data_IF_965519133144
#
_entry.id   IF_965519133144
#
_cell.length_a   1.000
_cell.length_b   1.000
_cell.length_c   1.000
_cell.angle_alpha   90.00
_cell.angle_beta   90.00
_cell.angle_gamma   90.00
#
_symmetry.space_group_name_H-M   'P 1'
#
loop_
_entity.id
_entity.type
_entity.pdbx_description
1 polymer ?
#
# COMPACT_ATOMS: atom_id res chain seq x y z
N UNK A 1 -20.10 15.52 5.11
CA UNK A 1 -20.00 13.97 5.37
C UNK A 1 -18.42 14.14 5.14
N UNK A 2 -17.71 13.52 5.35
CA UNK A 2 -15.80 12.46 5.32
C UNK A 2 -15.64 11.92 5.41
N UNK A 3 -16.95 10.20 5.07
CA UNK A 3 -16.66 9.20 4.63
C UNK A 3 -15.81 8.96 3.92
N UNK A 4 -15.08 9.27 3.02
CA UNK A 4 -13.52 8.83 1.95
C UNK A 4 -12.39 9.47 3.00
N UNK A 5 -12.26 10.67 3.75
CA UNK A 5 -11.16 10.58 4.67
C UNK A 5 -11.44 9.53 5.69
N UNK A 6 -12.48 9.55 6.51
CA UNK A 6 -12.44 8.48 7.73
C UNK A 6 -11.84 7.05 7.01
N UNK A 7 -12.21 6.78 5.83
CA UNK A 7 -12.13 5.02 5.61
C UNK A 7 -10.91 5.23 4.69
N UNK A 8 -9.73 6.51 4.10
CA UNK A 8 -8.27 6.63 4.27
C UNK A 8 -7.76 6.46 5.04
N UNK A 9 -8.00 6.92 6.87
CA UNK A 9 -7.46 6.63 7.37
C UNK A 9 -7.43 5.33 8.00
N UNK A 10 -8.82 4.70 8.22
CA UNK A 10 -8.55 2.76 8.47
C UNK A 10 -7.54 2.63 7.84
N UNK A 11 -7.44 2.98 6.33
CA UNK A 11 -6.48 2.22 5.72
C UNK A 11 -5.21 2.50 5.71
N UNK A 12 -5.06 3.51 6.15
CA UNK A 12 -3.33 4.12 6.18
C UNK A 12 -2.23 2.97 7.25
N UNK A 13 -3.07 2.31 7.79
CA UNK A 13 -1.98 1.25 8.64
C UNK A 13 -1.70 0.02 7.83
N UNK A 14 -2.38 -0.23 6.82
CA UNK A 14 -2.15 -1.27 5.73
C UNK A 14 -0.95 -0.75 4.79
N UNK A 15 -1.01 0.45 4.08
CA UNK A 15 -0.15 1.25 3.10
C UNK A 15 1.42 1.84 4.45
N UNK A 16 1.18 1.77 5.77
CA UNK A 16 2.43 1.44 6.76
C UNK A 16 3.11 0.38 6.95
N UNK A 17 2.46 -0.81 6.46
CA UNK A 17 2.87 -2.06 7.09
C UNK A 17 4.64 -1.95 6.91
N UNK A 18 4.79 -2.00 5.44
CA UNK A 18 6.50 -1.99 5.14
C UNK A 18 6.96 -0.93 5.20
N UNK A 19 7.04 0.01 6.05
CA UNK A 19 7.83 0.85 6.16
C UNK A 19 8.32 0.68 7.92
N UNK A 20 7.94 -0.16 8.41
CA UNK A 20 8.07 -0.94 10.17
C UNK A 20 9.10 -2.81 9.33
N UNK A 21 7.81 -2.92 8.68
CA UNK A 21 8.53 -4.23 8.50
C UNK A 21 9.17 -5.08 7.46
N UNK A 22 9.71 -3.78 6.55
CA UNK A 22 10.73 -4.27 5.41
C UNK A 22 11.98 -3.68 6.14
N UNK A 23 12.49 -2.84 6.80
CA UNK A 23 13.50 -2.62 7.84
C UNK A 23 13.80 -4.05 9.10
N UNK A 24 12.99 -3.80 9.57
CA UNK A 24 12.76 -5.05 10.63
C UNK A 24 13.09 -6.52 10.19
N UNK A 25 12.33 -6.90 9.08
CA UNK A 25 12.79 -7.93 8.29
C UNK A 25 13.92 -7.73 7.74
N UNK A 26 14.64 -6.98 7.02
CA UNK A 26 16.16 -7.04 7.04
C UNK A 26 17.39 -6.88 8.21
N UNK A 27 16.88 -6.45 9.47
CA UNK A 27 17.65 -6.71 10.36
C UNK A 27 17.72 -7.82 11.00
N UNK A 28 16.87 -8.52 10.91
CA UNK A 28 16.26 -10.40 12.12
C UNK A 28 17.08 -11.06 11.07
N UNK A 29 16.70 -10.90 9.79
CA UNK A 29 17.50 -11.75 8.69
C UNK A 29 19.16 -11.61 8.60
N UNK A 30 19.88 -10.29 9.04
CA UNK A 30 21.16 -10.33 9.26
C UNK A 30 21.29 -11.00 10.64
N UNK A 31 20.62 -10.82 11.67
CA UNK A 31 20.73 -11.58 13.30
C UNK A 31 20.84 -12.71 12.89
N UNK A 32 20.02 -13.62 12.11
CA UNK A 32 19.79 -15.27 11.76
C UNK A 32 20.73 -15.67 11.04
N UNK A 33 21.19 -15.09 10.21
CA UNK A 33 22.35 -15.30 9.38
C UNK A 33 23.32 -16.04 9.81
N UNK A 34 23.66 -17.05 9.47
CA UNK A 34 24.79 -17.83 9.74
C UNK A 34 26.11 -17.78 8.20
N UNK A 35 26.79 -19.06 8.35
CA UNK A 35 27.70 -19.33 7.13
C UNK A 35 26.82 -20.56 6.26
N UNK A 36 25.97 -21.14 6.92
CA UNK A 36 25.61 -22.14 6.12
C UNK A 36 23.67 -21.66 5.30
N UNK A 37 23.24 -21.07 6.60
CA UNK A 37 21.35 -20.44 6.39
C UNK A 37 21.67 -19.02 5.98
N UNK A 38 20.66 -18.15 5.43
CA UNK A 38 19.94 -17.16 5.56
C UNK A 38 19.61 -16.53 6.28
N UNK A 39 18.98 -17.52 7.60
CA UNK A 39 17.96 -16.78 8.57
C UNK A 39 16.56 -16.75 8.18
N UNK A 40 15.80 -16.87 7.36
CA UNK A 40 14.68 -16.81 6.81
C UNK A 40 13.43 -17.16 7.45
N UNK A 41 13.98 -17.99 7.75
CA UNK A 41 13.03 -19.33 8.69
C UNK A 41 12.47 -18.86 10.20
N UNK A 42 13.59 -18.41 11.18
CA UNK A 42 13.40 -17.59 12.34
C UNK A 42 13.06 -16.23 12.18
N UNK A 43 13.41 -15.37 11.44
CA UNK A 43 13.14 -14.06 11.16
C UNK A 43 11.18 -13.95 10.71
N UNK A 44 10.81 -15.06 9.99
CA UNK A 44 9.39 -15.40 9.55
C UNK A 44 8.25 -15.84 11.14
N UNK A 45 9.00 -16.40 12.30
CA UNK A 45 8.55 -17.04 13.59
C UNK A 45 8.45 -15.86 13.87
N UNK A 46 9.99 -14.55 14.41
CA UNK A 46 9.57 -13.41 15.09
C UNK A 46 8.69 -12.59 14.81
N UNK A 47 8.47 -12.44 13.53
CA UNK A 47 8.28 -11.70 12.85
C UNK A 47 6.30 -11.92 13.04
N UNK A 48 6.02 -13.38 12.38
CA UNK A 48 4.84 -13.89 12.93
C UNK A 48 4.32 -13.82 14.74
N UNK A 49 4.86 -13.89 15.50
CA UNK A 49 5.19 -13.57 16.73
C UNK A 49 4.57 -12.12 17.56
N UNK A 50 5.03 -11.33 16.47
CA UNK A 50 5.39 -9.71 16.86
C UNK A 50 3.97 -9.42 16.02
N UNK A 51 3.24 -9.84 15.14
CA UNK A 51 2.40 -9.45 14.40
C UNK A 51 1.05 -10.38 15.18
N UNK A 52 1.38 -11.35 15.48
CA UNK A 52 0.11 -12.28 16.65
C UNK A 52 -0.37 -11.74 17.51
N UNK A 53 0.88 -10.71 18.43
CA UNK A 53 0.65 -9.88 19.62
C UNK A 53 -0.16 -8.45 19.20
N UNK A 54 0.04 -7.52 18.26
CA UNK A 54 -0.17 -6.42 17.59
C UNK A 54 -1.55 -6.94 17.22
N UNK A 55 -1.95 -7.86 16.61
CA UNK A 55 -2.95 -8.22 15.96
C UNK A 55 -4.42 -8.57 16.87
N UNK A 56 -3.82 -9.48 17.99
CA UNK A 56 -4.83 -9.60 19.27
C UNK A 56 -4.83 -8.26 19.94
N UNK A 57 -4.80 -7.50 20.08
CA UNK A 57 -4.46 -6.06 20.95
C UNK A 57 -5.70 -5.47 20.02
N UNK A 58 -5.75 -5.12 18.95
CA UNK A 58 -6.53 -4.98 17.84
C UNK A 58 -7.48 -5.38 18.16
N UNK A 59 -7.45 -6.50 17.60
CA UNK A 59 -9.08 -7.26 17.72
C UNK A 59 -9.60 -7.06 19.18
N UNK A 60 -9.20 -7.22 20.37
CA UNK A 60 -9.47 -7.02 21.66
C UNK A 60 -10.03 -5.64 22.21
N UNK A 61 -9.49 -4.40 21.54
CA UNK A 61 -9.68 -3.35 21.46
C UNK A 61 -10.95 -3.22 20.51
N UNK A 62 -11.14 -3.81 19.33
CA UNK A 62 -12.33 -2.96 18.63
C UNK A 62 -13.77 -3.76 19.71
N UNK A 63 -14.45 -2.73 19.39
CA UNK A 63 -15.71 -2.77 19.48
C UNK A 63 -17.12 -2.23 18.47
N UNK A 64 -17.95 -3.17 18.75
CA UNK A 64 -19.17 -2.47 17.40
C UNK A 64 -19.81 -1.41 17.92
N UNK A 65 -20.51 -0.28 17.83
CA UNK A 65 -21.08 0.59 18.55
C UNK A 65 -22.56 -0.46 18.67
N UNK A 66 -23.09 0.46 19.45
CA UNK A 66 -24.76 0.02 20.03
C UNK A 66 -25.65 0.00 19.05
N UNK A 67 -26.68 -0.17 18.52
CA UNK A 67 -27.67 0.24 17.95
C UNK A 67 -28.13 1.23 18.17
N UNK A 68 -28.43 2.38 17.37
CA UNK A 68 -28.57 3.69 17.52
C UNK A 68 -27.71 4.64 17.89
N UNK A 69 -26.28 4.16 18.29
CA UNK A 69 -25.25 4.98 18.71
C UNK A 69 -25.06 6.60 18.17
N UNK A 70 -24.95 7.56 18.15
CA UNK A 70 -24.72 8.60 17.39
C UNK A 70 -23.75 9.67 18.20
N UNK A 71 -22.80 10.23 18.06
CA UNK A 71 -21.76 11.06 18.65
C UNK A 71 -22.49 12.25 19.51
N UNK A 72 -21.98 12.87 20.29
CA UNK A 72 -22.22 13.20 20.88
C UNK A 72 -22.57 14.88 20.17
N UNK A 73 -23.68 15.65 20.40
CA UNK A 73 -24.22 16.80 19.55
C UNK A 73 -24.07 16.82 17.86
N UNK A 74 -23.97 15.69 17.46
CA UNK A 74 -24.10 15.22 15.85
C UNK A 74 -25.25 15.21 15.53
N UNK A 75 -26.09 16.26 14.68
CA UNK A 75 -27.84 16.07 14.40
C UNK A 75 -27.60 16.02 12.86
N UNK A 76 -28.35 15.22 12.36
CA UNK A 76 -28.35 14.55 10.93
C UNK A 76 -29.07 16.29 10.23
N UNK A 77 -27.84 16.42 9.30
CA UNK A 77 -28.39 17.72 8.41
C UNK A 77 -29.56 17.95 7.49
N UNK A 78 -30.65 18.56 7.94
CA UNK A 78 -32.33 18.29 7.77
C UNK A 78 -32.49 18.50 6.35
N UNK A 79 -31.42 19.15 5.60
CA UNK A 79 -31.58 19.78 4.53
C UNK A 79 -30.15 19.48 3.13
N UNK A 80 -29.48 18.45 4.03
CA UNK A 80 -28.37 18.44 2.91
C UNK A 80 -29.48 17.58 1.51
N UNK A 81 -29.35 18.48 0.38
CA UNK A 81 -29.39 18.46 -1.47
C UNK A 81 -29.00 16.75 -0.95
N UNK A 82 -29.88 15.65 -1.20
CA UNK A 82 -29.26 14.60 -1.21
C UNK A 82 -28.22 13.81 -1.86
N UNK A 83 -27.26 13.89 -0.74
CA UNK A 83 -25.25 13.47 -1.44
C UNK A 83 -25.57 12.53 -2.68
N UNK A 84 -25.39 12.86 -3.90
CA UNK A 84 -25.73 12.35 -5.27
C UNK A 84 -24.55 11.00 -4.62
N UNK A 85 -23.54 11.00 -3.92
CA UNK A 85 -22.48 10.02 -3.71
C UNK A 85 -22.88 8.71 -2.59
N UNK A 86 -24.20 9.22 -1.75
CA UNK A 86 -24.70 8.21 -1.01
C UNK A 86 -25.55 7.76 -1.71
N UNK A 87 -25.67 6.38 -1.63
CA UNK A 87 -26.47 5.62 -2.06
C UNK A 87 -28.01 5.23 -1.32
N UNK A 88 -29.33 5.07 -1.50
CA UNK A 88 -30.43 4.68 0.01
C UNK A 88 -30.56 3.66 -1.15
N UNK A 89 -29.87 2.96 -2.16
CA UNK A 89 -30.33 1.68 -2.35
C UNK A 89 -29.44 0.40 -1.90
N UNK A 90 -29.81 -0.61 -1.15
CA UNK A 90 -29.03 -1.37 -0.28
C UNK A 90 -29.61 -2.73 -1.64
N UNK A 91 -28.78 -3.81 -1.67
CA UNK A 91 -28.65 -4.81 -2.27
C UNK A 91 -27.96 -5.99 -1.41
N UNK A 92 -28.75 -6.72 -1.21
CA UNK A 92 -28.73 -7.97 -0.65
C UNK A 92 -27.48 -9.22 -1.37
N UNK A 93 -26.67 -9.80 -0.81
CA UNK A 93 -25.12 -10.14 -1.03
C UNK A 93 -25.73 -11.73 -2.05
N UNK A 94 -26.87 -12.49 -1.95
CA UNK A 94 -27.18 -13.56 -2.88
C UNK A 94 -27.43 -12.55 -4.18
N UNK A 95 -27.55 -11.21 -4.28
CA UNK A 95 -28.36 -10.65 -5.91
C UNK A 95 -26.90 -10.18 -6.28
N UNK A 96 -26.12 -9.62 -5.90
CA UNK A 96 -24.97 -8.96 -6.04
C UNK A 96 -24.43 -8.88 -7.01
N UNK A 97 -23.96 -10.60 -7.25
CA UNK A 97 -23.08 -11.49 -8.49
C UNK A 97 -24.10 -10.92 -9.84
N UNK A 98 -25.45 -10.76 -9.94
CA UNK A 98 -26.27 -10.50 -10.94
C UNK A 98 -26.91 -8.91 -11.64
N UNK A 99 -25.66 -8.46 -10.77
CA UNK A 99 -25.59 -6.68 -11.29
C UNK A 99 -24.53 -6.50 -11.97
N UNK A 100 -24.58 -6.18 -13.34
CA UNK A 100 -23.49 -5.91 -13.59
C UNK A 100 -22.26 -5.08 -13.66
N UNK A 101 -22.66 -3.93 -12.70
CA UNK A 101 -22.12 -2.74 -11.79
C UNK A 101 -21.21 -3.40 -11.25
N UNK A 102 -21.54 -4.81 -10.26
CA UNK A 102 -20.47 -5.20 -9.40
C UNK A 102 -19.72 -5.91 -10.31
N UNK A 103 -19.81 -6.27 -11.23
CA UNK A 103 -18.16 -6.85 -12.13
C UNK A 103 -17.57 -5.86 -12.49
N UNK A 104 -18.15 -4.83 -13.19
CA UNK A 104 -17.48 -3.49 -13.58
C UNK A 104 -16.59 -2.70 -12.89
N UNK A 105 -16.79 -2.94 -11.44
CA UNK A 105 -16.10 -1.92 -10.24
C UNK A 105 -15.07 -3.46 -9.56
N UNK A 106 -15.18 -4.03 -9.81
CA UNK A 106 -14.66 -5.76 -9.55
C UNK A 106 -13.45 -5.32 -10.32
N UNK A 107 -13.50 -5.70 -11.99
CA UNK A 107 -12.62 -5.30 -12.62
C UNK A 107 -11.97 -3.97 -13.02
N UNK A 108 -12.21 -2.97 -12.43
CA UNK A 108 -11.22 -1.86 -11.76
C UNK A 108 -10.50 -1.89 -10.94
N UNK A 109 -11.33 -2.72 -9.81
CA UNK A 109 -10.51 -2.52 -8.20
C UNK A 109 -9.28 -3.65 -8.97
N UNK A 110 -9.73 -4.87 -9.29
CA UNK A 110 -8.89 -5.77 -9.96
C UNK A 110 -7.34 -5.57 -10.65
N UNK A 111 -7.43 -4.83 -11.83
CA UNK A 111 -6.56 -4.55 -12.56
C UNK A 111 -6.10 -3.28 -12.00
N UNK A 112 -6.25 -2.06 -11.29
CA UNK A 112 -5.66 -1.30 -10.61
C UNK A 112 -4.77 -1.62 -9.19
N UNK A 113 -5.34 -2.73 -8.58
CA UNK A 113 -4.73 -3.50 -7.61
C UNK A 113 -3.58 -4.04 -8.32
N UNK A 114 -3.76 -4.83 -9.10
CA UNK A 114 -2.80 -5.69 -9.53
C UNK A 114 -1.93 -4.82 -9.85
N UNK A 115 -2.04 -4.01 -10.97
CA UNK A 115 -0.73 -2.72 -11.22
C UNK A 115 0.22 -2.24 -10.13
N UNK A 116 -0.95 -1.85 -8.57
CA UNK A 116 -0.13 -1.27 -7.68
C UNK A 116 1.15 -2.51 -7.36
N UNK A 117 0.55 -3.33 -7.07
CA UNK A 117 1.20 -4.81 -6.39
C UNK A 117 2.40 -5.38 -7.21
N UNK A 118 1.79 -4.97 -8.35
CA UNK A 118 2.85 -5.60 -9.23
C UNK A 118 3.90 -4.60 -8.96
N UNK A 119 4.16 -3.27 -9.20
CA UNK A 119 4.90 -2.39 -8.62
C UNK A 119 5.78 -2.36 -7.57
N UNK A 120 5.05 -2.44 -5.93
CA UNK A 120 5.77 -2.48 -4.78
C UNK A 120 6.20 -3.87 -4.71
N UNK A 121 5.78 -4.93 -5.28
CA UNK A 121 6.45 -6.38 -4.76
C UNK A 121 7.69 -6.37 -5.41
N UNK A 122 7.87 -5.94 -7.13
CA UNK A 122 8.92 -5.79 -7.71
C UNK A 122 10.10 -4.69 -7.36
N UNK A 123 9.64 -3.72 -6.68
CA UNK A 123 10.55 -2.33 -6.59
C UNK A 123 11.99 -2.66 -5.45
N UNK A 124 11.99 -3.34 -4.92
CA UNK A 124 13.08 -3.88 -4.15
C UNK A 124 14.32 -4.67 -5.11
N UNK A 125 13.75 -5.52 -5.36
CA UNK A 125 14.41 -6.52 -6.80
C UNK A 125 14.90 -5.41 -7.88
N UNK A 126 13.92 -5.14 -8.76
CA UNK A 126 14.49 -3.61 -9.87
C UNK A 126 15.12 -2.48 -9.02
N UNK A 127 14.93 -2.32 -7.92
CA UNK A 127 16.11 -1.00 -7.62
C UNK A 127 17.68 -2.10 -7.58
N UNK A 128 17.68 -2.92 -6.80
CA UNK A 128 19.20 -3.68 -6.76
C UNK A 128 19.41 -4.12 -8.22
N UNK A 129 18.89 -4.84 -8.74
CA UNK A 129 19.01 -5.49 -10.13
C UNK A 129 19.40 -4.47 -11.56
N UNK A 130 18.50 -3.20 -11.39
CA UNK A 130 18.86 -1.77 -12.76
C UNK A 130 19.55 -1.20 -11.88
N UNK A 131 19.79 -0.62 -11.00
CA UNK A 131 21.00 0.39 -10.20
C UNK A 131 21.83 0.16 -9.56
N UNK A 132 22.38 -1.66 -8.97
CA UNK A 132 22.78 -1.43 -7.56
C UNK A 132 24.26 -1.30 -7.72
N UNK A 133 24.78 -1.76 -9.18
CA UNK A 133 26.35 -1.15 -9.48
C UNK A 133 26.32 0.66 -9.23
N UNK A 134 25.33 1.27 -10.12
CA UNK A 134 25.19 2.86 -9.84
C UNK A 134 25.23 3.39 -8.08
N UNK A 135 24.43 2.37 -7.52
CA UNK A 135 24.20 3.08 -6.02
C UNK A 135 25.18 2.83 -5.20
N UNK A 136 26.14 2.16 -5.37
CA UNK A 136 27.68 1.69 -5.03
C UNK A 136 28.77 2.43 -5.24
N UNK A 137 28.37 3.16 -6.93
CA UNK A 137 29.29 3.78 -7.66
C UNK A 137 30.42 2.91 -8.26
N UNK A 138 29.89 1.67 -8.84
CA UNK A 138 30.82 0.78 -9.51
C UNK A 138 30.05 0.52 -10.61
N UNK A 139 30.95 0.13 -11.86
CA UNK A 139 30.37 -0.21 -13.12
C UNK A 139 30.46 -1.63 -13.37
N UNK A 140 30.03 -2.24 -12.66
CA UNK A 140 29.66 -3.69 -12.61
C UNK A 140 27.77 -3.66 -12.37
N UNK A 141 28.09 -5.31 -13.27
CA UNK A 141 26.57 -5.94 -13.21
C UNK A 141 26.01 -6.45 -11.67
N UNK A 142 24.86 -6.09 -11.37
CA UNK A 142 24.34 -6.90 -10.30
C UNK A 142 24.68 -8.44 -9.56
N UNK A 143 25.09 -8.74 -10.87
CA UNK A 143 25.75 -10.50 -10.80
C UNK A 143 27.47 -10.25 -10.51
N UNK A 144 28.10 -9.53 -10.82
CA UNK A 144 29.27 -8.99 -10.56
C UNK A 144 29.35 -8.39 -8.96
N UNK A 145 28.69 -8.23 -8.09
CA UNK A 145 28.97 -7.21 -7.44
C UNK A 145 29.37 -8.53 -5.45
N UNK A 146 29.94 -7.80 -4.86
CA UNK A 146 30.61 -8.86 -3.81
C UNK A 146 29.66 -9.00 -2.47
N UNK A 147 29.90 -9.26 -1.54
CA UNK A 147 29.12 -9.55 -0.65
C UNK A 147 28.56 -8.06 0.34
N UNK A 148 29.54 -7.52 0.50
CA UNK A 148 29.75 -6.24 1.24
C UNK A 148 28.99 -5.12 0.42
N UNK A 149 29.08 -5.05 -1.12
CA UNK A 149 28.34 -4.28 -2.00
C UNK A 149 27.04 -5.02 -2.12
N UNK A 150 26.58 -6.45 -2.02
CA UNK A 150 24.96 -6.71 -1.65
C UNK A 150 24.24 -6.17 -0.69
N UNK A 151 24.97 -6.31 0.32
CA UNK A 151 24.68 -5.61 1.58
C UNK A 151 24.49 -4.47 1.59
N UNK A 152 25.12 -3.26 1.15
CA UNK A 152 24.56 -2.31 1.01
C UNK A 152 23.98 -1.68 -0.13
N UNK A 153 23.61 -2.53 -1.18
CA UNK A 153 22.34 -2.13 -1.93
C UNK A 153 20.94 -2.59 -1.16
N UNK A 154 20.84 -3.93 -0.58
CA UNK A 154 20.02 -4.22 0.03
C UNK A 154 19.39 -3.41 1.06
N UNK A 155 20.60 -2.46 1.70
CA UNK A 155 19.97 -1.98 2.57
C UNK A 155 19.32 -0.54 2.20
N UNK A 156 19.76 -0.05 0.78
CA UNK A 156 19.05 1.26 0.22
C UNK A 156 17.83 0.94 -0.41
N UNK A 157 17.72 -0.58 -0.69
CA UNK A 157 16.45 -1.13 -1.76
C UNK A 157 15.03 -1.06 -0.50
N UNK A 158 15.67 -1.78 0.97
CA UNK A 158 14.73 -1.62 2.08
C UNK A 158 14.85 0.05 2.46
N UNK A 159 15.57 1.02 2.00
CA UNK A 159 15.15 2.21 2.34
C UNK A 159 14.14 3.07 1.50
N UNK A 160 14.21 2.67 0.56
CA UNK A 160 13.66 2.57 -0.93
C UNK A 160 12.14 2.06 -0.61
N UNK A 161 11.99 0.99 -0.49
CA UNK A 161 10.88 0.31 -0.07
C UNK A 161 9.53 0.82 1.02
N UNK A 162 10.48 1.62 2.21
CA UNK A 162 9.97 2.38 3.80
C UNK A 162 9.32 3.37 2.99
N UNK A 163 10.12 4.30 1.93
CA UNK A 163 9.59 5.78 1.08
C UNK A 163 8.56 5.35 0.56
N UNK A 164 8.41 4.27 -0.48
CA UNK A 164 7.36 3.94 -1.31
C UNK A 164 6.05 3.59 -0.36
N UNK A 165 6.39 3.11 0.79
CA UNK A 165 5.11 3.05 2.16
C UNK A 165 4.49 4.03 2.79
N UNK A 166 5.33 4.97 2.74
CA UNK A 166 5.17 6.61 3.17
C UNK A 166 4.33 7.40 2.19
N UNK A 167 4.43 7.26 1.26
CA UNK A 167 3.70 7.49 -0.48
C UNK A 167 2.28 6.53 -0.41
N UNK A 168 2.36 5.57 0.29
CA UNK A 168 1.28 5.02 0.13
C UNK A 168 0.19 5.23 1.25
N UNK A 169 0.95 5.32 2.35
CA UNK A 169 0.06 5.86 3.58
C UNK A 169 -0.48 7.63 2.91
N UNK A 170 0.07 8.30 2.69
CA UNK A 170 0.36 9.32 2.36
C UNK A 170 -1.04 9.81 1.42
N UNK A 171 -0.53 8.88 0.21
CA UNK A 171 -2.12 8.62 -1.14
C UNK A 171 -3.10 8.45 -0.42
N UNK A 172 -3.19 7.68 0.26
CA UNK A 172 -4.48 6.92 0.59
C UNK A 172 -5.62 7.81 1.16
N UNK A 173 -4.56 8.90 2.54
CA UNK A 173 -5.16 9.73 3.27
C UNK A 173 -5.38 10.59 1.99
N UNK A 174 -4.71 11.02 0.74
CA UNK A 174 -5.10 12.55 0.18
C UNK A 174 -6.30 12.38 -0.86
N UNK A 175 -5.74 10.97 -1.43
CA UNK A 175 -7.10 10.45 -2.23
C UNK A 175 -8.58 10.58 -2.00
N UNK A 176 -8.20 9.51 -1.00
CA UNK A 176 -9.95 9.17 -0.12
C UNK A 176 -10.37 10.61 0.23
N UNK A 177 -9.64 11.84 0.75
CA UNK A 177 -10.00 13.19 1.12
C UNK A 177 -10.60 13.52 -0.22
N UNK A 178 -9.81 13.92 -1.39
CA UNK A 178 -10.10 14.26 -2.44
C UNK A 178 -10.82 14.33 -2.87
N UNK A 179 -11.49 12.52 -3.17
CA UNK A 179 -12.45 12.11 -3.58
C UNK A 179 -13.77 12.13 -2.52
N UNK A 180 -13.86 12.90 -1.81
CA UNK A 180 -15.41 13.45 -1.12
C UNK A 180 -15.72 15.17 -1.51
N UNK A 181 -14.33 15.88 -1.71
CA UNK A 181 -14.94 16.91 -2.80
C UNK A 181 -14.94 16.94 -4.42
N UNK A 182 -14.22 16.36 -5.00
CA UNK A 182 -14.40 15.85 -6.71
C UNK A 182 -15.27 15.12 -6.71
N UNK A 183 -16.12 13.94 -5.90
CA UNK A 183 -16.44 12.57 -6.15
C UNK A 183 -15.72 11.63 -6.93
N UNK A 184 -16.64 10.39 -6.82
CA UNK A 184 -15.73 8.94 -6.99
C UNK A 184 -15.52 9.09 -8.23
N UNK A 185 -16.33 9.45 -9.27
CA UNK A 185 -15.32 9.04 -10.80
C UNK A 185 -14.92 10.01 -10.83
N UNK A 186 -14.34 11.67 -11.14
CA UNK A 186 -13.39 12.09 -11.68
C UNK A 186 -12.36 11.80 -10.69
N UNK A 187 -12.17 11.66 -9.64
CA UNK A 187 -10.91 10.96 -8.61
C UNK A 187 -10.87 9.54 -9.05
N UNK A 188 -11.23 8.83 -10.06
CA UNK A 188 -10.82 7.38 -10.13
C UNK A 188 -10.01 7.82 -11.91
N UNK A 189 -11.07 8.61 -12.46
CA UNK A 189 -10.17 9.27 -13.83
C UNK A 189 -9.10 9.76 -13.59
N UNK A 190 -9.10 10.44 -12.64
CA UNK A 190 -7.67 11.60 -12.80
C UNK A 190 -6.83 10.48 -12.16
N UNK A 191 -7.03 9.37 -11.28
CA UNK A 191 -6.26 8.49 -10.98
C UNK A 191 -5.27 7.47 -11.99
N UNK A 192 -6.32 7.22 -12.87
CA UNK A 192 -5.88 6.33 -13.98
C UNK A 192 -4.85 6.87 -14.72
N UNK A 193 -5.30 8.02 -14.99
CA UNK A 193 -4.70 8.95 -16.18
C UNK A 193 -3.31 9.24 -15.36
N UNK A 194 -3.32 9.65 -14.07
CA UNK A 194 -1.92 9.84 -13.92
C UNK A 194 -0.94 8.80 -13.87
N UNK A 195 -1.48 7.58 -13.27
CA UNK A 195 -1.24 6.21 -13.10
C UNK A 195 -0.18 5.77 -14.75
N UNK A 196 -1.33 6.11 -15.73
CA UNK A 196 -1.02 5.65 -17.08
C UNK A 196 0.25 6.30 -17.41
N UNK A 197 0.31 7.61 -16.67
CA UNK A 197 1.54 8.85 -17.47
C UNK A 197 2.78 8.07 -16.53
N UNK A 198 2.13 7.66 -15.66
CA UNK A 198 3.90 7.24 -14.95
C UNK A 198 4.17 6.24 -15.36
N UNK A 199 3.34 5.35 -15.60
CA UNK A 199 3.76 3.77 -15.64
C UNK A 199 4.63 3.86 -17.27
N UNK A 200 3.90 4.89 -18.12
CA UNK A 200 4.49 5.26 -19.81
C UNK A 200 6.05 5.77 -19.43
N UNK A 201 7.03 6.45 -17.87
CA UNK A 201 7.36 7.28 -17.82
C UNK A 201 8.39 6.08 -17.31
N UNK A 202 8.23 4.92 -16.76
CA UNK A 202 9.41 3.97 -15.90
C UNK A 202 10.59 3.97 -17.20
N UNK A 203 10.11 3.54 -18.27
CA UNK A 203 10.84 2.31 -19.61
C UNK A 203 12.46 3.83 -19.51
N UNK A 204 11.83 4.83 -19.55
CA UNK A 204 12.37 6.31 -19.86
C UNK A 204 13.87 6.54 -18.47
N UNK A 205 13.04 6.66 -17.56
CA UNK A 205 13.46 7.12 -16.34
C UNK A 205 14.23 5.83 -16.03
N UNK A 206 14.62 4.41 -16.70
CA UNK A 206 15.50 3.55 -15.89
C UNK A 206 16.35 3.65 -17.14
N UNK A 207 16.44 4.19 -18.55
CA UNK A 207 17.58 4.18 -19.74
C UNK A 207 17.91 5.19 -19.36
N UNK A 208 17.71 6.86 -18.60
CA UNK A 208 18.10 7.83 -18.17
C UNK A 208 19.48 7.49 -17.15
N UNK A 209 18.81 6.53 -16.03
CA UNK A 209 19.40 6.55 -14.98
C UNK A 209 18.88 7.42 -13.53
N UNK A 210 18.09 7.95 -13.98
CA UNK A 210 17.53 8.89 -13.07
C UNK A 210 16.26 8.38 -12.06
N UNK A 211 16.54 8.02 -10.82
CA UNK A 211 15.65 7.40 -10.11
C UNK A 211 15.01 8.72 -9.21
#
# INVERSE_FOLDING_TARGET
DRRGMATGMAIMGFGGGAMIGSPLAAELIKFFATDTDVGVMPTLIVMAAVYFVFMMAGALAYRVPVSGWKPVSWTPPVNSKANTMITQKHVHVKNVFKIKRFWLLWGVLCMNVSAGIGIIGMSSPMLQEVFGGQLVGVAKLYADLNKDELAAIAAVAAGFTALLSLFNIGGRFFWASLSDKLGRKTTYMLFFLLGSLLYLSIPESANTGNI
#
